data_IF_358749373767
#
_entry.id   IF_358749373767
#
_cell.length_a   1.000
_cell.length_b   1.000
_cell.length_c   1.000
_cell.angle_alpha   90.00
_cell.angle_beta   90.00
_cell.angle_gamma   90.00
#
_symmetry.space_group_name_H-M   'P 1'
#
loop_
_entity.id
_entity.type
_entity.pdbx_description
1 polymer ?
#
# COMPACT_ATOMS: atom_id res chain seq x y z
N UNK A 1 36.91 -3.92 1.20
CA UNK A 1 35.80 -5.14 2.06
C UNK A 1 34.87 -4.64 2.62
N UNK A 2 35.30 -3.56 3.67
CA UNK A 2 34.40 -3.95 4.94
C UNK A 2 32.95 -2.24 4.75
N UNK A 3 33.48 -1.33 3.67
CA UNK A 3 32.73 -0.32 3.03
C UNK A 3 31.28 -1.02 2.27
N UNK A 4 31.67 -1.77 1.50
CA UNK A 4 30.47 -2.87 1.29
C UNK A 4 29.62 -3.19 1.65
N UNK A 5 30.10 -3.90 2.62
CA UNK A 5 29.18 -4.58 4.11
C UNK A 5 28.63 -3.13 4.69
N UNK A 6 29.04 -2.28 5.12
CA UNK A 6 28.07 -1.23 5.30
C UNK A 6 27.23 -0.78 4.27
N UNK A 7 27.27 -1.17 3.57
CA UNK A 7 26.45 -0.13 2.30
C UNK A 7 25.19 -1.01 2.23
N UNK A 8 25.86 -2.22 2.31
CA UNK A 8 24.36 -3.90 2.16
C UNK A 8 23.46 -3.70 3.06
N UNK A 9 24.31 -3.49 4.26
CA UNK A 9 23.47 -3.28 5.82
C UNK A 9 22.39 -2.12 5.80
N UNK A 10 22.44 -1.01 5.22
CA UNK A 10 21.79 0.64 5.11
C UNK A 10 20.99 -0.19 3.78
N UNK A 11 21.31 -0.66 2.93
CA UNK A 11 20.05 -0.79 1.89
C UNK A 11 18.80 -1.84 2.38
N UNK A 12 19.71 -2.59 2.92
CA UNK A 12 19.14 -4.10 3.85
C UNK A 12 17.96 -3.79 4.83
N UNK A 13 18.22 -2.81 5.55
CA UNK A 13 18.01 -1.54 6.76
C UNK A 13 16.37 -0.94 5.88
N UNK A 14 16.62 0.01 4.53
CA UNK A 14 16.04 0.80 4.37
C UNK A 14 14.72 -0.13 3.46
N UNK A 15 15.01 -1.48 2.88
CA UNK A 15 13.61 -1.91 2.21
C UNK A 15 12.62 -2.21 3.39
N UNK A 16 12.91 -2.83 4.37
CA UNK A 16 11.77 -3.28 5.28
C UNK A 16 10.70 -2.06 6.22
N UNK A 17 11.43 -0.48 5.92
CA UNK A 17 10.77 0.24 6.54
C UNK A 17 9.64 0.88 5.10
N UNK A 18 9.92 0.60 3.96
CA UNK A 18 9.64 0.78 3.19
C UNK A 18 8.43 0.37 2.98
N UNK A 19 8.15 -1.11 2.98
CA UNK A 19 7.22 -2.23 3.38
C UNK A 19 6.10 -1.65 4.10
N UNK A 20 6.52 -1.91 5.41
CA UNK A 20 5.37 -1.65 6.43
C UNK A 20 4.57 0.04 6.23
N UNK A 21 4.99 1.04 5.50
CA UNK A 21 4.48 2.35 5.00
C UNK A 21 3.53 1.83 4.37
N UNK A 22 3.60 0.99 3.24
CA UNK A 22 2.67 0.89 2.37
C UNK A 22 0.90 0.23 3.38
N UNK A 23 1.12 -0.20 3.42
CA UNK A 23 -0.14 -0.77 4.23
C UNK A 23 -1.00 -0.24 5.43
N UNK A 24 0.00 0.49 6.13
CA UNK A 24 -0.35 1.36 6.90
C UNK A 24 -1.16 2.53 6.02
N UNK A 25 -0.60 3.08 4.81
CA UNK A 25 -1.00 4.00 4.10
C UNK A 25 -2.79 3.82 3.51
N UNK A 26 -3.03 2.57 3.17
CA UNK A 26 -3.90 1.99 2.67
C UNK A 26 -4.90 1.57 3.82
N UNK A 27 -4.84 1.16 5.10
CA UNK A 27 -5.63 1.76 6.37
C UNK A 27 -5.71 2.59 6.56
N UNK A 28 -5.26 4.05 6.32
CA UNK A 28 -5.48 5.06 6.47
C UNK A 28 -6.45 5.80 5.82
N UNK A 29 -6.52 5.22 4.09
CA UNK A 29 -7.65 5.69 3.52
C UNK A 29 -8.88 4.75 3.50
N UNK A 30 -8.79 4.10 4.26
CA UNK A 30 -10.08 3.05 4.62
C UNK A 30 -9.96 2.13 3.06
N UNK A 31 -8.88 1.59 2.79
CA UNK A 31 -8.79 0.48 1.62
C UNK A 31 -8.41 -0.44 2.44
N UNK A 32 -8.46 -1.47 1.45
CA UNK A 32 -7.82 -3.22 1.91
C UNK A 32 -6.73 -3.29 1.01
N UNK A 33 -5.82 -4.14 1.23
CA UNK A 33 -4.92 -4.97 0.42
C UNK A 33 -5.66 -6.37 -0.31
N UNK A 34 -5.48 -6.00 -1.75
CA UNK A 34 -6.12 -7.63 -1.98
C UNK A 34 -5.40 -7.54 -3.42
N UNK A 35 -5.01 -8.61 -4.12
CA UNK A 35 -4.77 -9.54 -5.46
C UNK A 35 -5.13 -8.32 -6.24
N UNK A 36 -6.35 -8.62 -6.48
CA UNK A 36 -7.40 -7.34 -7.29
C UNK A 36 -8.50 -6.87 -6.70
N UNK A 37 -9.10 -5.83 -7.56
CA UNK A 37 -9.78 -4.56 -6.67
C UNK A 37 -11.09 -5.09 -7.25
N UNK A 38 -12.12 -5.20 -6.71
CA UNK A 38 -13.57 -5.39 -7.01
C UNK A 38 -14.25 -4.60 -7.99
N UNK A 39 -15.60 -4.51 -8.94
CA UNK A 39 -16.33 -3.65 -9.47
C UNK A 39 -16.67 -2.41 -8.86
N UNK A 40 -16.74 -2.28 -7.85
CA UNK A 40 -17.12 -1.35 -6.72
C UNK A 40 -16.02 -0.87 -6.16
N UNK A 41 -14.52 -1.10 -6.60
CA UNK A 41 -13.63 -0.57 -5.65
C UNK A 41 -12.98 0.01 -6.56
N UNK A 42 -11.73 0.71 -6.33
CA UNK A 42 -11.02 1.36 -7.06
C UNK A 42 -9.47 1.48 -6.27
N UNK A 43 -9.01 1.24 -7.45
CA UNK A 43 -7.18 0.82 -7.31
C UNK A 43 -6.81 2.14 -6.58
N UNK A 44 -6.23 2.40 -5.07
CA UNK A 44 -5.42 3.84 -4.65
C UNK A 44 -4.10 3.62 -4.71
N UNK A 45 -3.76 2.68 -3.91
CA UNK A 45 -2.35 2.27 -4.24
C UNK A 45 -1.97 0.85 -4.59
N UNK A 46 -0.63 0.83 -4.23
CA UNK A 46 -0.22 -0.20 -4.09
C UNK A 46 0.31 -0.61 -2.31
N UNK A 47 0.39 -1.88 -2.42
CA UNK A 47 0.65 -2.68 -0.51
C UNK A 47 2.02 -3.31 -1.24
N UNK A 48 2.31 -3.95 0.02
CA UNK A 48 3.20 -4.86 -0.36
C UNK A 48 3.16 -5.58 -0.85
N UNK A 49 4.14 -6.58 -1.53
CA UNK A 49 4.28 -8.00 -1.77
C UNK A 49 3.23 -7.97 -2.87
N UNK A 50 3.44 -7.26 -3.94
CA UNK A 50 2.61 -6.49 -5.11
C UNK A 50 1.27 -6.44 -5.16
N UNK A 51 0.66 -6.11 -3.97
CA UNK A 51 -0.76 -6.23 -3.66
C UNK A 51 -0.95 -5.04 -3.80
N UNK A 52 -2.60 -4.26 -4.18
CA UNK A 52 -3.33 -3.70 -4.76
C UNK A 52 -4.19 -2.66 -3.64
N UNK A 53 -4.19 -1.61 -3.23
CA UNK A 53 -5.01 -1.17 -2.12
C UNK A 53 -6.35 -0.75 -3.06
N UNK A 54 -7.37 -1.22 -2.26
CA UNK A 54 -8.74 -1.11 -2.78
C UNK A 54 -9.39 -0.61 -2.06
N UNK A 55 -10.49 0.77 -2.34
CA UNK A 55 -10.95 1.39 -1.59
C UNK A 55 -12.35 1.11 -2.30
N UNK A 56 -13.75 0.96 -1.52
CA UNK A 56 -14.56 0.94 -1.73
C UNK A 56 -15.25 2.52 -2.73
N UNK A 57 -15.82 2.26 -4.07
CA UNK A 57 -16.05 3.58 -4.56
C UNK A 57 -17.75 3.42 -4.03
N UNK A 58 -18.20 4.75 -3.09
CA UNK A 58 -19.24 5.12 -3.26
C UNK A 58 -20.23 5.30 -4.08
N UNK A 59 -21.37 5.12 -4.95
CA UNK A 59 -22.06 5.47 -5.86
C UNK A 59 -22.55 6.73 -6.07
N UNK A 60 -22.06 7.58 -6.40
CA UNK A 60 -22.07 8.90 -6.80
C UNK A 60 -23.65 9.14 -7.27
N UNK A 61 -24.21 9.51 -6.03
CA UNK A 61 -25.73 9.68 -5.62
C UNK A 61 -26.17 10.66 -4.37
N UNK A 62 -26.92 11.79 -4.53
CA UNK A 62 -27.27 12.14 -3.28
C UNK A 62 -27.53 11.42 -2.66
N UNK A 63 -27.02 11.36 -1.67
CA UNK A 63 -27.80 10.67 0.02
C UNK A 63 -28.41 11.82 0.45
N UNK A 64 -29.80 11.96 -0.06
CA UNK A 64 -30.63 13.20 0.28
C UNK A 64 -30.86 12.85 1.85
N UNK A 65 -30.15 13.44 2.42
CA UNK A 65 -30.40 13.61 4.17
C UNK A 65 -31.67 14.97 3.99
#
# INVERSE_FOLDING_TARGET
MRTFLFLFAVLFFLTPAKNAFFDEKCDKLRGTCKNNCGKNEELISLCQKALKCCRTIQPCGNITD
#
